data_IF_404207973438
#
_entry.id   IF_404207973438
#
_cell.length_a   1.000
_cell.length_b   1.000
_cell.length_c   1.000
_cell.angle_alpha   90.00
_cell.angle_beta   90.00
_cell.angle_gamma   90.00
#
_symmetry.space_group_name_H-M   'P 1'
#
loop_
_entity.id
_entity.type
_entity.pdbx_description
1 polymer ?
#
# COMPACT_ATOMS: atom_id res chain seq x y z
N UNK A 1 5.85 -8.00 -3.20
CA UNK A 1 4.69 -7.75 -2.72
C UNK A 1 3.97 -9.04 -2.66
N UNK A 2 2.88 -9.38 -2.19
CA UNK A 2 2.07 -10.45 -2.48
C UNK A 2 0.04 -9.64 -2.19
N UNK A 3 -0.62 -10.43 -2.28
CA UNK A 3 -1.89 -10.64 -1.89
C UNK A 3 -2.42 -9.55 -1.19
N UNK A 4 -1.79 -10.21 0.67
CA UNK A 4 -2.27 -9.11 1.63
C UNK A 4 -2.45 -7.80 1.78
N UNK A 5 -0.85 -7.36 1.24
CA UNK A 5 -1.06 -5.93 0.93
C UNK A 5 -1.76 -4.76 -0.10
N UNK A 6 -1.81 -5.71 -1.03
CA UNK A 6 -2.39 -4.75 -2.45
C UNK A 6 -3.32 -5.53 -3.32
N UNK A 7 -3.99 -6.53 -3.18
CA UNK A 7 -5.54 -7.07 -3.56
C UNK A 7 -6.80 -6.08 -3.14
N UNK A 8 -7.45 -5.50 -4.07
CA UNK A 8 -8.34 -4.41 -3.83
C UNK A 8 -9.92 -5.26 -4.22
N UNK A 9 -10.70 -5.50 -2.96
CA UNK A 9 -11.79 -6.01 -2.95
C UNK A 9 -12.85 -4.68 -2.68
N UNK A 10 -12.22 -3.91 -2.91
CA UNK A 10 -13.09 -2.07 -2.43
C UNK A 10 -14.56 -2.54 -3.37
N UNK A 11 -13.99 -2.59 -4.95
CA UNK A 11 -15.41 -2.95 -6.03
C UNK A 11 -16.46 -3.94 -5.85
N UNK A 12 -16.34 -4.94 -4.60
CA UNK A 12 -16.82 -6.08 -4.32
C UNK A 12 -17.82 -5.85 -3.17
N UNK A 13 -16.66 -5.15 -1.90
CA UNK A 13 -17.27 -5.17 -0.90
C UNK A 13 -16.96 -3.85 -0.15
N UNK A 14 -17.70 -3.03 0.72
CA UNK A 14 -17.34 -2.36 1.55
C UNK A 14 -16.57 -2.26 2.68
N UNK A 15 -16.34 -3.39 3.12
CA UNK A 15 -16.14 -4.11 4.52
C UNK A 15 -14.41 -4.26 4.12
N UNK A 16 -13.91 -4.26 3.04
CA UNK A 16 -12.91 -4.23 2.72
C UNK A 16 -11.97 -2.86 2.60
N UNK A 17 -10.58 -2.77 2.82
CA UNK A 17 -9.87 -1.58 2.51
C UNK A 17 -8.76 -2.10 1.28
N UNK A 18 -8.35 -1.15 0.66
CA UNK A 18 -7.32 -1.13 -0.39
C UNK A 18 -6.11 -0.90 -0.16
N UNK A 19 -4.68 -0.84 -0.88
CA UNK A 19 -3.58 -0.24 -0.16
C UNK A 19 -3.08 -0.70 0.90
N UNK A 20 -3.62 -1.84 1.67
CA UNK A 20 -3.23 -2.12 2.93
C UNK A 20 -1.64 -2.06 2.87
N UNK A 21 -0.89 -1.97 2.50
CA UNK A 21 1.21 -2.25 2.25
C UNK A 21 0.92 -0.51 2.08
N UNK A 22 0.33 0.19 1.41
CA UNK A 22 1.00 1.56 2.08
C UNK A 22 0.46 2.06 3.01
N UNK A 23 -0.98 1.65 3.69
CA UNK A 23 -1.28 1.80 4.75
C UNK A 23 -0.12 1.82 6.37
N UNK A 24 0.88 0.89 5.77
CA UNK A 24 1.61 -0.27 6.87
C UNK A 24 2.81 0.88 7.16
N UNK A 25 3.36 1.50 5.16
CA UNK A 25 4.32 2.83 5.20
C UNK A 25 4.08 3.75 5.85
N UNK A 26 2.68 4.59 6.31
CA UNK A 26 2.40 5.48 6.88
C UNK A 26 2.43 5.17 8.01
N UNK A 27 2.29 3.99 8.73
CA UNK A 27 2.20 3.88 9.92
C UNK A 27 3.70 3.53 10.38
N UNK A 28 4.42 3.32 9.74
CA UNK A 28 5.83 3.57 10.19
C UNK A 28 6.28 4.70 10.01
N UNK A 29 6.13 5.40 8.81
CA UNK A 29 7.00 6.93 8.82
C UNK A 29 6.34 7.52 10.12
N UNK A 30 5.35 7.33 10.57
CA UNK A 30 4.36 8.20 11.91
C UNK A 30 5.19 8.03 12.89
N UNK A 31 5.45 6.53 12.98
CA UNK A 31 6.74 5.93 14.21
C UNK A 31 7.70 6.32 13.80
N UNK A 32 8.39 6.64 12.67
CA UNK A 32 9.99 7.00 12.58
C UNK A 32 10.03 8.63 12.94
N UNK A 33 8.54 9.52 12.79
CA UNK A 33 8.37 10.83 13.16
C UNK A 33 8.51 11.20 15.00
N UNK A 34 7.57 10.43 15.32
CA UNK A 34 7.45 10.18 16.61
C UNK A 34 9.30 10.06 17.49
N UNK A 35 9.54 9.05 17.01
CA UNK A 35 10.35 8.05 17.67
C UNK A 35 11.94 8.45 16.78
N UNK A 36 12.37 9.15 16.00
CA UNK A 36 13.74 8.85 15.65
C UNK A 36 14.89 9.79 16.24
N UNK A 37 14.06 11.12 16.92
CA UNK A 37 15.02 11.75 17.41
C UNK A 37 16.18 10.94 18.92
N UNK A 38 15.74 9.71 19.49
CA UNK A 38 15.87 9.05 20.26
C UNK A 38 16.87 8.62 19.82
N UNK A 39 17.26 8.15 18.31
CA UNK A 39 18.53 7.58 17.86
C UNK A 39 19.29 9.01 17.14
N UNK A 40 18.53 9.88 17.35
CA UNK A 40 19.83 10.85 17.01
C UNK A 40 19.16 11.83 15.42
N UNK A 41 18.53 10.82 14.92
CA UNK A 41 17.96 11.53 13.85
C UNK A 41 17.25 12.73 13.69
N UNK A 42 16.67 13.77 12.94
CA UNK A 42 16.09 14.38 12.82
C UNK A 42 14.70 14.33 12.05
N UNK A 43 13.37 14.51 12.61
CA UNK A 43 12.20 14.07 11.67
C UNK A 43 11.88 14.68 11.00
N UNK A 44 12.36 16.48 11.38
CA UNK A 44 12.00 17.30 9.99
C UNK A 44 12.94 17.12 8.71
N UNK A 45 13.78 16.16 8.59
CA UNK A 45 14.68 16.05 7.54
C UNK A 45 15.03 14.43 7.53
N UNK A 46 14.09 13.77 6.93
CA UNK A 46 13.47 12.42 6.63
C UNK A 46 13.58 12.37 5.00
N UNK A 47 14.15 11.52 4.41
CA UNK A 47 14.58 11.16 2.93
C UNK A 47 14.03 9.98 2.90
N UNK A 48 12.81 9.37 1.97
CA UNK A 48 12.49 7.87 1.72
C UNK A 48 13.53 7.74 0.25
N UNK A 49 13.96 6.17 0.37
CA UNK A 49 15.20 5.68 -0.88
C UNK A 49 14.11 4.37 -1.05
N UNK A 50 14.26 4.38 -2.58
CA UNK A 50 13.58 3.37 -3.27
C UNK A 50 13.77 2.91 -4.53
N UNK A 51 13.96 1.65 -5.10
CA UNK A 51 14.80 0.77 -5.88
C UNK A 51 13.77 -0.49 -6.08
N UNK A 52 13.73 -0.40 -7.81
CA UNK A 52 12.99 -1.23 -8.26
C UNK A 52 11.68 -0.85 -8.34
N UNK A 53 10.59 -2.07 -7.80
CA UNK A 53 9.19 -2.19 -7.01
C UNK A 53 9.24 -1.31 -5.65
N UNK A 54 10.10 -1.05 -4.87
CA UNK A 54 10.23 -0.02 -3.86
C UNK A 54 9.99 1.11 -4.34
N UNK A 55 10.31 2.10 -5.72
CA UNK A 55 9.89 3.00 -5.93
C UNK A 55 8.39 3.08 -6.30
N UNK A 56 7.57 2.26 -6.51
CA UNK A 56 6.39 1.99 -6.80
C UNK A 56 5.59 2.62 -5.31
N UNK A 57 5.96 2.20 -4.18
CA UNK A 57 5.94 2.07 -2.96
C UNK A 57 5.94 3.80 -2.35
N UNK A 58 7.23 4.18 -2.89
CA UNK A 58 7.32 5.40 -2.37
C UNK A 58 6.51 6.57 -3.64
N UNK A 59 6.46 6.40 -4.52
CA UNK A 59 5.58 6.87 -5.92
C UNK A 59 4.48 6.84 -5.68
N UNK A 60 3.47 6.06 -4.98
CA UNK A 60 1.95 6.59 -4.44
C UNK A 60 2.30 6.92 -3.29
N UNK A 61 2.20 6.98 -2.10
CA UNK A 61 2.96 7.37 -0.85
C UNK A 61 2.64 8.99 -1.30
N UNK A 62 3.05 9.40 -2.36
CA UNK A 62 3.53 10.77 -2.92
C UNK A 62 2.11 11.49 -3.62
N UNK A 63 1.53 10.27 -3.65
CA UNK A 63 -0.34 10.65 -4.06
C UNK A 63 -0.89 10.52 -2.79
N UNK A 64 -0.96 10.30 -1.61
CA UNK A 64 -1.26 10.00 -0.27
C UNK A 64 -0.94 11.36 0.64
N UNK A 65 -1.85 12.36 0.30
CA UNK A 65 -2.13 13.39 0.93
C UNK A 65 -1.52 13.64 2.24
N UNK A 66 -1.75 12.15 3.50
CA UNK A 66 -1.98 12.30 4.43
C UNK A 66 -0.49 12.23 5.03
N UNK A 67 0.42 11.84 3.73
CA UNK A 67 1.33 11.03 4.46
C UNK A 67 2.42 11.73 4.26
N UNK A 68 2.39 12.85 3.20
CA UNK A 68 3.39 14.04 2.23
C UNK A 68 3.87 14.83 3.73
N UNK A 69 3.76 15.00 4.91
CA UNK A 69 4.33 15.64 5.97
C UNK A 69 4.94 15.15 6.55
N UNK A 70 5.19 13.88 6.82
CA UNK A 70 6.42 12.69 7.15
C UNK A 70 7.35 12.50 6.55
N UNK A 71 7.56 13.07 5.42
CA UNK A 71 9.09 12.80 4.41
C UNK A 71 9.33 13.97 4.00
N UNK A 72 10.58 14.10 3.49
CA UNK A 72 10.84 15.72 3.21
C UNK A 72 11.53 15.63 1.25
N UNK A 73 12.26 14.63 1.60
CA UNK A 73 12.95 14.13 0.23
C UNK A 73 12.97 12.30 -0.63
N UNK A 74 12.72 12.61 -1.63
CA UNK A 74 12.44 11.35 -1.86
C UNK A 74 13.70 10.86 -3.46
N UNK A 75 14.31 10.07 -3.16
CA UNK A 75 15.23 9.04 -3.87
C UNK A 75 14.75 7.83 -4.79
N UNK A 76 14.44 8.08 -6.03
CA UNK A 76 14.01 7.01 -7.12
C UNK A 76 15.11 6.43 -7.98
N UNK A 77 15.17 5.55 -7.60
CA UNK A 77 15.70 4.16 -8.76
C UNK A 77 15.42 3.28 -9.10
N UNK A 78 16.10 3.32 -10.62
CA UNK A 78 15.54 1.91 -11.53
C UNK A 78 13.69 1.79 -11.51
N UNK A 79 13.38 3.17 -11.57
CA UNK A 79 12.08 3.05 -11.64
C UNK A 79 11.63 2.37 -12.91
N UNK A 80 9.69 1.38 -12.81
CA UNK A 80 9.07 1.68 -13.73
C UNK A 80 7.78 2.07 -13.34
N UNK A 81 7.43 3.47 -13.74
CA UNK A 81 6.50 3.87 -13.43
C UNK A 81 5.14 3.58 -13.97
N UNK A 82 5.52 2.70 -15.25
CA UNK A 82 4.32 2.03 -15.87
C UNK A 82 2.94 0.82 -15.10
N UNK A 83 3.51 0.69 -14.04
CA UNK A 83 3.07 -0.28 -13.46
C UNK A 83 1.84 -0.05 -11.93
N UNK A 84 1.44 1.28 -12.38
CA UNK A 84 0.12 1.30 -11.29
C UNK A 84 -1.31 1.23 -12.28
N UNK A 85 -2.09 -0.12 -11.61
CA UNK A 85 -3.24 -0.17 -12.15
C UNK A 85 -4.05 0.60 -11.99
N UNK A 86 -5.16 0.33 -12.98
CA UNK A 86 -6.02 1.19 -12.86
C UNK A 86 -7.48 0.53 -11.90
N UNK A 87 -8.32 0.90 -11.55
CA UNK A 87 -9.60 0.33 -10.48
C UNK A 87 -10.06 -0.86 -10.99
N UNK A 88 -10.19 -0.73 -12.67
CA UNK A 88 -10.53 -1.56 -13.78
C UNK A 88 -9.64 -2.83 -13.19
N UNK A 89 -8.02 -2.54 -13.60
CA UNK A 89 -7.51 -3.75 -13.50
C UNK A 89 -7.61 -4.33 -12.68
N UNK A 90 -7.31 -3.61 -11.06
CA UNK A 90 -7.86 -3.99 -9.63
C UNK A 90 -8.50 -5.00 -9.72
N UNK A 91 -9.99 -4.76 -10.25
CA UNK A 91 -10.80 -5.69 -10.11
C UNK A 91 -11.03 -6.45 -10.61
N UNK A 92 -10.10 -6.74 -12.27
CA UNK A 92 -10.33 -7.82 -13.21
C UNK A 92 -8.94 -9.00 -12.13
N UNK A 93 -8.50 -8.36 -11.23
CA UNK A 93 -7.22 -9.04 -11.09
C UNK A 93 -7.82 -10.18 -9.67
N UNK A 94 -8.66 -9.18 -9.10
CA UNK A 94 -9.31 -9.48 -7.75
C UNK A 94 -10.40 -10.58 -7.78
N UNK A 95 -11.12 -10.22 -9.34
CA UNK A 95 -12.09 -11.39 -9.93
C UNK A 95 -11.21 -12.61 -10.04
N UNK A 96 -10.23 -12.57 -10.69
CA UNK A 96 -9.59 -14.13 -11.07
C UNK A 96 -9.11 -14.38 -9.96
N UNK A 97 -8.51 -13.92 -8.83
CA UNK A 97 -7.97 -14.62 -7.80
C UNK A 97 -9.30 -14.95 -6.63
N UNK A 98 -10.82 -14.36 -6.69
CA UNK A 98 -12.37 -15.12 -6.16
C UNK A 98 -12.01 -16.50 -6.91
N UNK A 99 -12.16 -16.50 -8.38
CA UNK A 99 -12.40 -17.33 -8.69
C UNK A 99 -11.56 -18.79 -8.96
N UNK A 100 -10.19 -18.72 -8.71
CA UNK A 100 -9.07 -19.29 -8.25
C UNK A 100 -9.32 -20.19 -6.68
N UNK A 101 -10.08 -19.38 -5.69
CA UNK A 101 -10.29 -19.56 -4.75
C UNK A 101 -11.43 -20.74 -4.40
N UNK A 102 -12.22 -20.79 -5.54
CA UNK A 102 -13.65 -20.65 -5.53
C UNK A 102 -14.72 -20.16 -4.80
N UNK A 103 -14.49 -18.86 -4.66
CA UNK A 103 -15.62 -18.05 -3.48
C UNK A 103 -16.50 -17.37 -5.07
N UNK A 104 -17.65 -17.19 -4.71
CA UNK A 104 -18.53 -15.92 -5.29
C UNK A 104 -18.49 -14.55 -4.47
N UNK A 105 -18.45 -13.71 -5.20
CA UNK A 105 -18.41 -12.65 -4.68
C UNK A 105 -19.57 -12.57 -3.60
N UNK A 106 -20.83 -13.02 -3.43
CA UNK A 106 -22.14 -13.24 -2.57
C UNK A 106 -21.22 -13.40 -1.11
N UNK A 107 -19.83 -14.14 -1.07
CA UNK A 107 -19.52 -14.50 0.25
C UNK A 107 -18.51 -14.12 0.29
N UNK A 108 -18.14 -12.78 -0.30
CA UNK A 108 -16.28 -12.44 -0.19
C UNK A 108 -16.28 -12.09 1.22
N UNK A 109 -17.27 -11.65 2.05
CA UNK A 109 -17.13 -11.17 3.27
C UNK A 109 -16.42 -12.33 4.39
N UNK A 110 -16.80 -13.24 3.93
CA UNK A 110 -16.74 -14.74 4.48
C UNK A 110 -14.81 -14.78 4.62
N UNK A 111 -14.29 -14.14 3.68
CA UNK A 111 -12.55 -14.10 3.69
C UNK A 111 -12.50 -13.21 4.41
N UNK A 112 -12.93 -12.17 5.31
CA UNK A 112 -12.57 -11.79 6.77
C UNK A 112 -12.47 -12.34 7.99
N UNK A 113 -13.06 -13.18 7.68
CA UNK A 113 -13.19 -14.38 9.25
C UNK A 113 -12.02 -15.44 9.23
N UNK A 114 -11.38 -15.75 7.74
CA UNK A 114 -10.89 -16.55 7.33
C UNK A 114 -9.52 -16.10 7.83
N UNK A 115 -8.74 -14.58 8.34
CA UNK A 115 -7.71 -14.21 8.64
C UNK A 115 -7.73 -13.62 10.06
N UNK A 116 -8.53 -13.90 11.18
CA UNK A 116 -8.74 -13.84 12.46
C UNK A 116 -8.32 -15.21 13.39
#
# INVERSE_FOLDING_TARGET
>A
MNVFGFLDFTSFSDKFDSNIGIKDIVCGLEWIKENIYESGGNSDNVTLFGQSAGVMLIACLNKTTSAQHLYHKMIIESACIKSLYTQQEATAISQKYLDFLGVSVDHIDDLLDFFH
#
